data_IF_551102531874
#
_entry.id   IF_551102531874
#
_cell.length_a   1.000
_cell.length_b   1.000
_cell.length_c   1.000
_cell.angle_alpha   90.00
_cell.angle_beta   90.00
_cell.angle_gamma   90.00
#
_symmetry.space_group_name_H-M   'P 1'
#
loop_
_entity.id
_entity.type
_entity.pdbx_description
1 polymer ?
#
# COMPACT_ATOMS: atom_id res chain seq x y z
N UNK A 1 12.17 -5.75 -12.10
CA UNK A 1 12.74 -5.40 -13.53
C UNK A 1 13.30 -3.84 -12.89
N UNK A 2 14.06 -3.30 -13.85
CA UNK A 2 14.54 -1.65 -13.75
C UNK A 2 14.04 -1.02 -15.08
N UNK A 3 13.79 -0.15 -15.56
CA UNK A 3 13.57 1.06 -16.86
C UNK A 3 14.86 2.51 -16.38
N UNK A 4 15.62 2.07 -17.63
CA UNK A 4 17.01 2.91 -18.16
C UNK A 4 16.45 4.03 -19.08
N UNK A 5 15.67 4.23 -19.70
CA UNK A 5 15.13 5.38 -20.11
C UNK A 5 15.04 4.84 -21.10
N UNK A 6 15.71 3.91 -22.42
CA UNK A 6 15.06 3.37 -23.37
C UNK A 6 15.12 2.05 -23.47
N UNK A 7 14.91 0.87 -22.12
CA UNK A 7 14.38 -0.47 -22.07
C UNK A 7 14.21 -1.04 -20.48
N UNK A 8 13.26 -2.18 -20.61
CA UNK A 8 13.36 -2.58 -19.03
C UNK A 8 14.82 -3.76 -19.20
N UNK A 9 15.56 -3.72 -18.01
CA UNK A 9 16.83 -4.74 -17.65
C UNK A 9 15.97 -5.49 -16.36
N UNK A 10 16.76 -6.68 -16.32
CA UNK A 10 16.27 -7.71 -15.49
C UNK A 10 17.77 -8.11 -14.43
N UNK A 11 17.30 -7.36 -13.40
CA UNK A 11 18.38 -8.09 -11.98
C UNK A 11 18.20 -9.33 -11.44
N UNK A 12 19.28 -9.64 -10.98
CA UNK A 12 19.28 -10.93 -10.22
C UNK A 12 18.66 -10.31 -8.95
N UNK A 13 17.54 -11.08 -8.24
CA UNK A 13 17.49 -11.09 -6.90
C UNK A 13 17.64 -12.08 -5.71
N UNK A 14 17.82 -11.64 -4.53
CA UNK A 14 18.51 -12.78 -3.75
C UNK A 14 17.08 -13.19 -2.75
N UNK A 15 16.52 -14.02 -3.03
CA UNK A 15 15.33 -14.10 -1.96
C UNK A 15 14.16 -14.80 -2.51
N UNK A 16 13.00 -14.55 -1.70
CA UNK A 16 11.69 -15.02 -2.64
C UNK A 16 10.62 -14.42 -3.53
N UNK A 17 9.83 -14.35 -3.93
CA UNK A 17 8.87 -13.96 -5.18
C UNK A 17 8.08 -13.35 -4.17
N UNK A 18 7.47 -13.14 -3.03
CA UNK A 18 6.31 -12.07 -2.35
C UNK A 18 7.20 -11.93 -1.35
N UNK A 19 6.55 -10.33 -1.68
CA UNK A 19 6.96 -8.89 -0.62
C UNK A 19 6.87 -7.45 -1.58
N UNK A 20 7.07 -6.58 -1.37
CA UNK A 20 7.02 -5.28 -2.12
C UNK A 20 8.45 -4.70 -2.13
N UNK A 21 8.22 -3.54 -3.08
CA UNK A 21 9.40 -2.76 -3.98
C UNK A 21 9.47 -0.92 -3.15
N UNK A 22 10.02 -0.20 -3.17
CA UNK A 22 10.20 1.26 -3.05
C UNK A 22 11.48 1.21 -3.70
N UNK A 23 11.46 1.78 -4.36
CA UNK A 23 12.94 2.67 -5.34
C UNK A 23 12.64 4.56 -4.92
N UNK A 24 14.06 4.38 -4.21
CA UNK A 24 13.89 5.86 -3.75
C UNK A 24 15.26 6.53 -5.22
N UNK A 25 16.17 5.53 -5.41
CA UNK A 25 16.85 6.25 -7.02
C UNK A 25 17.29 4.58 -7.14
N UNK A 26 18.19 4.40 -8.51
CA UNK A 26 18.94 3.51 -9.14
C UNK A 26 19.52 2.60 -8.17
N UNK A 27 20.09 3.65 -7.20
CA UNK A 27 21.38 2.84 -6.35
C UNK A 27 20.49 2.87 -4.68
N UNK A 28 19.72 3.17 -4.54
CA UNK A 28 18.73 3.19 -3.25
C UNK A 28 17.44 2.37 -3.42
N UNK A 29 17.25 1.30 -3.32
CA UNK A 29 16.11 0.43 -3.73
C UNK A 29 15.41 -0.63 -2.36
N UNK A 30 14.95 -0.47 -1.99
CA UNK A 30 14.38 -1.14 -0.59
C UNK A 30 12.87 -2.42 -1.12
N UNK A 31 13.24 -3.59 -0.30
CA UNK A 31 12.28 -4.88 -0.73
C UNK A 31 12.04 -5.11 0.76
N UNK A 32 10.67 -5.57 0.67
CA UNK A 32 10.15 -5.96 2.16
C UNK A 32 9.68 -7.23 2.18
N UNK A 33 10.02 -8.04 2.75
CA UNK A 33 8.90 -9.54 2.49
C UNK A 33 9.17 -10.51 4.29
N UNK A 34 8.63 -11.48 3.71
CA UNK A 34 8.62 -12.44 4.59
C UNK A 34 9.81 -13.33 3.80
N UNK A 35 10.49 -14.49 5.27
CA UNK A 35 11.48 -15.34 4.55
C UNK A 35 10.97 -16.52 5.21
N UNK A 36 11.90 -17.38 4.95
CA UNK A 36 11.33 -19.00 4.62
C UNK A 36 11.73 -19.95 6.38
N UNK A 37 12.66 -18.81 6.95
CA UNK A 37 12.90 -19.28 8.27
C UNK A 37 11.82 -18.40 9.14
N UNK A 38 10.83 -17.89 9.14
CA UNK A 38 9.65 -17.20 9.62
C UNK A 38 9.67 -15.81 10.23
N UNK A 39 10.41 -14.32 9.66
CA UNK A 39 10.98 -13.62 9.88
C UNK A 39 10.24 -12.69 8.67
N UNK A 40 9.84 -11.62 9.35
CA UNK A 40 9.98 -10.53 8.28
C UNK A 40 10.95 -9.48 8.09
N UNK A 41 11.66 -9.45 7.24
CA UNK A 41 13.46 -8.71 6.34
C UNK A 41 12.99 -7.61 5.52
N UNK A 42 13.38 -6.28 5.31
CA UNK A 42 13.99 -5.56 4.77
C UNK A 42 15.08 -5.42 4.11
N UNK A 43 15.21 -5.86 2.68
CA UNK A 43 16.71 -6.13 1.49
C UNK A 43 17.07 -4.07 1.04
N UNK A 44 17.96 -3.60 1.00
CA UNK A 44 18.25 -2.42 1.05
C UNK A 44 19.52 -2.89 -0.21
N UNK A 45 19.15 -2.29 -1.43
CA UNK A 45 20.50 -2.26 -2.57
C UNK A 45 20.99 -0.93 -2.33
N UNK A 46 22.54 -0.93 -2.18
CA UNK A 46 22.97 0.31 -2.06
C UNK A 46 23.64 0.77 -3.71
N UNK A 47 23.33 0.01 -4.96
CA UNK A 47 23.57 0.40 -6.30
C UNK A 47 24.86 -0.63 -6.64
N UNK A 48 25.71 -1.58 -5.37
CA UNK A 48 26.38 -2.76 -5.54
C UNK A 48 25.90 -3.99 -5.06
N UNK A 49 24.69 -4.03 -3.84
CA UNK A 49 24.89 -5.01 -3.20
C UNK A 49 23.69 -5.05 -2.73
N UNK A 50 23.12 -6.04 -2.20
CA UNK A 50 21.86 -6.32 -1.31
C UNK A 50 22.18 -6.85 -0.23
N UNK A 51 21.85 -5.88 0.92
CA UNK A 51 21.78 -6.01 2.32
C UNK A 51 20.62 -6.46 3.39
N UNK A 52 20.54 -7.11 3.76
CA UNK A 52 19.30 -7.21 4.55
C UNK A 52 19.22 -7.43 6.24
N UNK A 53 18.26 -6.74 6.38
CA UNK A 53 17.91 -5.95 8.13
C UNK A 53 16.70 -6.65 8.55
N UNK A 54 16.25 -6.74 9.75
CA UNK A 54 15.19 -7.83 10.01
C UNK A 54 13.89 -6.38 10.57
N UNK A 55 12.63 -6.61 9.83
CA UNK A 55 12.08 -6.17 10.50
C UNK A 55 11.29 -6.15 12.02
N UNK A 56 11.42 -5.47 12.83
CA UNK A 56 10.97 -5.95 14.25
C UNK A 56 9.90 -6.52 14.96
N UNK A 57 10.21 -7.48 15.03
CA UNK A 57 8.65 -8.54 14.99
C UNK A 57 7.43 -8.58 13.76
N UNK A 58 8.18 -8.60 13.01
CA UNK A 58 7.67 -9.13 11.53
C UNK A 58 7.61 -10.45 11.71
N UNK A 59 6.66 -11.43 11.50
CA UNK A 59 6.27 -12.90 10.99
C UNK A 59 6.72 -13.10 9.54
N UNK A 60 6.83 -13.86 8.50
CA UNK A 60 7.12 -14.01 7.20
C UNK A 60 5.51 -13.97 6.47
N UNK A 61 4.15 -13.96 7.39
CA UNK A 61 3.19 -13.03 6.34
C UNK A 61 2.80 -11.67 6.70
N UNK A 62 3.83 -11.34 7.84
CA UNK A 62 3.51 -9.89 8.11
C UNK A 62 3.44 -8.93 7.38
N UNK A 63 4.21 -8.87 6.13
CA UNK A 63 4.65 -7.32 5.41
C UNK A 63 3.90 -7.58 4.10
N UNK A 64 2.93 -6.91 3.83
CA UNK A 64 2.18 -6.18 2.76
C UNK A 64 2.34 -5.12 1.28
N UNK A 65 3.16 -4.62 2.53
CA UNK A 65 3.53 -2.73 1.53
C UNK A 65 4.94 -2.48 2.43
N UNK A 66 5.94 -1.79 0.99
CA UNK A 66 6.78 -0.77 1.30
C UNK A 66 7.07 0.54 0.52
N UNK A 67 7.06 1.35 1.26
CA UNK A 67 7.09 3.03 0.61
C UNK A 67 8.25 3.54 1.14
N UNK A 68 8.87 4.12 0.54
CA UNK A 68 10.16 5.28 0.69
C UNK A 68 9.76 6.74 0.17
N UNK A 69 9.61 7.84 1.15
CA UNK A 69 9.74 8.98 0.65
C UNK A 69 11.50 9.53 0.24
N UNK A 70 12.42 9.11 1.16
CA UNK A 70 13.79 9.20 0.75
C UNK A 70 14.42 7.74 1.39
N UNK A 71 15.65 8.21 1.21
CA UNK A 71 17.02 7.28 1.76
C UNK A 71 16.92 6.67 3.38
N UNK A 72 16.24 8.04 3.80
CA UNK A 72 16.19 7.74 5.79
C UNK A 72 14.56 8.36 5.97
N UNK A 73 13.56 7.79 5.47
CA UNK A 73 12.17 7.83 5.40
C UNK A 73 11.47 6.73 4.70
N UNK A 74 11.58 5.63 5.12
CA UNK A 74 10.93 4.38 4.33
C UNK A 74 10.13 3.70 5.83
N UNK A 75 8.68 3.39 5.28
CA UNK A 75 7.54 2.37 5.97
C UNK A 75 7.63 1.88 5.34
N UNK A 76 7.15 0.39 6.43
CA UNK A 76 7.12 -0.84 5.35
C UNK A 76 5.68 -1.30 6.76
N UNK A 77 4.61 -2.09 5.92
CA UNK A 77 3.28 -2.50 7.03
C UNK A 77 2.87 -3.63 6.51
N UNK A 78 2.06 -3.90 7.49
CA UNK A 78 1.10 -5.54 7.15
C UNK A 78 0.83 -5.76 8.63
N UNK A 79 0.87 -6.47 8.94
CA UNK A 79 0.11 -7.25 10.03
C UNK A 79 1.02 -7.67 11.29
N UNK A 80 1.15 -7.72 12.49
CA UNK A 80 1.48 -8.72 13.87
C UNK A 80 0.65 -8.68 14.77
N UNK A 81 0.38 -9.84 15.04
CA UNK A 81 -0.83 -10.72 16.13
C UNK A 81 -1.78 -10.09 16.03
N UNK A 82 -2.38 -10.39 14.72
CA UNK A 82 -3.63 -9.91 14.37
C UNK A 82 -4.15 -8.51 14.57
N UNK A 83 -2.75 -7.77 14.28
CA UNK A 83 -3.02 -6.24 15.02
C UNK A 83 -2.50 -5.54 13.44
N UNK A 84 -2.78 -4.18 13.08
CA UNK A 84 -1.85 -3.23 12.45
C UNK A 84 -0.28 -3.22 12.65
N UNK A 85 0.81 -3.44 11.62
CA UNK A 85 1.94 -3.26 12.06
C UNK A 85 2.74 -2.20 11.04
N UNK A 86 3.21 -1.31 11.31
CA UNK A 86 3.93 -0.53 10.88
C UNK A 86 5.59 -0.10 11.54
N UNK A 87 6.87 -0.35 10.61
CA UNK A 87 7.69 -0.56 11.00
C UNK A 87 8.85 0.94 10.12
N UNK A 88 9.53 2.23 10.85
CA UNK A 88 10.17 3.03 9.98
C UNK A 88 11.61 3.07 10.04
N UNK A 89 12.09 3.31 8.74
CA UNK A 89 13.62 3.37 8.98
C UNK A 89 13.82 4.95 9.02
N UNK A 90 14.98 5.16 9.84
CA UNK A 90 15.22 6.25 9.60
C UNK A 90 16.61 6.76 9.88
N UNK A 91 17.12 6.23 8.08
CA UNK A 91 18.48 6.22 8.01
C UNK A 91 19.70 4.72 8.72
N UNK A 92 18.70 4.76 10.05
CA UNK A 92 19.73 3.57 10.34
C UNK A 92 19.54 2.63 11.15
N UNK A 93 18.57 2.64 11.38
CA UNK A 93 17.39 1.49 12.01
C UNK A 93 16.12 1.43 11.70
N UNK A 94 15.42 0.52 11.85
CA UNK A 94 13.98 0.16 11.30
C UNK A 94 13.61 -0.25 13.13
N UNK A 95 12.33 0.97 13.30
CA UNK A 95 11.55 0.87 14.65
C UNK A 95 9.93 0.54 14.17
N UNK A 96 9.76 -0.43 15.09
CA UNK A 96 8.41 -0.17 14.85
C UNK A 96 7.79 0.64 15.90
N UNK A 97 6.58 1.50 14.76
CA UNK A 97 5.52 2.73 15.38
C UNK A 97 4.58 2.39 14.59
N UNK A 98 4.22 1.14 14.82
CA UNK A 98 2.28 0.95 14.73
C UNK A 98 1.42 1.62 15.20
N UNK A 99 0.38 1.51 14.34
CA UNK A 99 -1.19 2.60 15.26
C UNK A 99 -1.05 1.56 16.40
N UNK A 100 -2.21 2.02 17.17
CA UNK A 100 -2.64 1.62 18.44
C UNK A 100 -3.63 0.26 18.15
N UNK A 101 -3.59 -0.65 18.89
CA UNK A 101 -4.31 -2.17 18.67
C UNK A 101 -5.63 -1.72 18.57
N UNK A 102 -5.97 -2.42 17.46
CA UNK A 102 -7.68 -2.64 17.02
C UNK A 102 -8.65 -3.40 18.09
N UNK A 103 -9.30 -3.27 18.90
CA UNK A 103 -10.36 -4.33 19.27
C UNK A 103 -11.56 -5.00 18.53
N UNK A 104 -11.75 -5.97 18.61
CA UNK A 104 -12.77 -6.64 17.70
C UNK A 104 -14.04 -6.33 17.98
N UNK A 105 -15.38 -6.16 17.49
CA UNK A 105 -16.20 -5.85 18.23
C UNK A 105 -16.71 -7.03 19.00
N UNK A 106 -17.55 -6.90 19.79
CA UNK A 106 -17.98 -8.00 20.55
C UNK A 106 -18.94 -9.18 20.00
N UNK A 107 -18.11 -10.55 20.08
CA UNK A 107 -19.02 -11.43 19.54
C UNK A 107 -18.48 -11.88 18.53
N UNK A 108 -17.16 -11.31 17.95
CA UNK A 108 -16.24 -11.81 17.05
C UNK A 108 -15.52 -13.15 17.48
N UNK A 109 -15.54 -14.23 17.11
CA UNK A 109 -14.47 -15.08 17.69
C UNK A 109 -13.09 -15.39 16.88
N UNK A 110 -13.26 -15.39 15.44
CA UNK A 110 -11.80 -14.75 14.55
C UNK A 110 -11.99 -13.33 14.42
N UNK A 111 -10.72 -12.83 14.39
CA UNK A 111 -10.01 -11.25 14.52
C UNK A 111 -9.05 -11.45 13.73
N UNK A 112 -8.64 -10.51 12.77
CA UNK A 112 -7.59 -9.92 12.02
C UNK A 112 -7.63 -8.36 11.88
N UNK A 113 -6.44 -7.58 11.81
CA UNK A 113 -6.66 -6.59 11.46
C UNK A 113 -4.72 -5.51 10.81
N UNK A 114 -4.57 -5.70 9.47
CA UNK A 114 -3.61 -4.74 8.85
C UNK A 114 -3.70 -4.23 8.22
N UNK A 115 -2.89 -3.36 7.91
CA UNK A 115 -2.22 -2.62 7.11
C UNK A 115 -2.03 -2.79 5.47
N UNK A 116 -2.62 -2.70 4.55
CA UNK A 116 -2.63 -2.92 3.32
C UNK A 116 -1.50 -2.49 2.23
N UNK A 117 -1.97 -1.27 2.67
CA UNK A 117 -0.67 -0.13 1.72
C UNK A 117 -0.43 1.34 2.69
N UNK A 118 0.95 1.55 2.39
CA UNK A 118 1.63 2.98 3.19
C UNK A 118 1.86 3.53 1.88
N UNK A 119 1.25 5.43 1.86
CA UNK A 119 1.79 6.51 1.19
C UNK A 119 2.24 7.70 1.42
N UNK A 120 2.72 8.76 0.69
CA UNK A 120 2.90 9.77 1.30
C UNK A 120 2.25 11.08 0.53
N UNK A 121 1.47 11.99 1.46
CA UNK A 121 1.15 13.26 0.93
C UNK A 121 2.06 14.28 1.51
N UNK A 122 2.91 14.94 0.74
CA UNK A 122 4.31 15.61 0.77
C UNK A 122 4.65 14.53 1.67
N UNK A 123 5.22 15.56 2.98
CA UNK A 123 6.15 14.48 4.12
C UNK A 123 5.02 13.85 4.84
N UNK A 124 3.97 13.69 5.13
CA UNK A 124 3.19 12.42 5.82
C UNK A 124 3.15 11.90 5.17
N UNK A 125 3.27 10.33 6.38
CA UNK A 125 2.83 9.24 5.63
C UNK A 125 1.50 9.24 6.43
N UNK A 126 0.42 8.40 5.41
CA UNK A 126 -0.93 7.65 5.44
C UNK A 126 -0.92 6.41 5.27
N UNK A 127 -1.69 5.29 6.11
CA UNK A 127 -1.89 4.20 6.10
C UNK A 127 -2.78 3.87 5.26
N UNK A 128 -3.35 2.89 5.04
CA UNK A 128 -4.94 2.06 4.96
C UNK A 128 -4.47 0.11 5.19
N UNK A 129 -5.74 -0.14 5.54
CA UNK A 129 -6.08 -1.21 5.48
C UNK A 129 -6.95 -1.84 5.84
N UNK A 130 -7.59 -2.84 6.97
CA UNK A 130 -8.84 -3.28 6.91
C UNK A 130 -8.64 -4.12 8.34
N UNK A 131 -9.84 -4.09 8.89
CA UNK A 131 -9.99 -5.15 10.68
C UNK A 131 -11.56 -6.08 10.30
N UNK A 132 -11.00 -6.92 9.89
CA UNK A 132 -12.06 -8.10 9.80
C UNK A 132 -12.25 -9.06 11.02
N UNK A 133 -13.64 -9.45 11.23
CA UNK A 133 -14.31 -9.66 12.21
C UNK A 133 -14.98 -11.19 11.55
N UNK A 134 -15.63 -11.87 11.91
CA UNK A 134 -16.49 -13.09 11.25
C UNK A 134 -17.28 -12.70 9.99
N UNK A 135 -17.95 -11.75 10.36
CA UNK A 135 -19.01 -11.48 9.71
C UNK A 135 -18.82 -10.18 9.84
N UNK A 136 -17.82 -9.24 9.71
CA UNK A 136 -17.30 -8.38 9.56
C UNK A 136 -16.37 -7.45 8.94
N UNK A 137 -16.21 -6.40 8.37
CA UNK A 137 -14.98 -5.82 8.02
C UNK A 137 -15.36 -4.49 8.57
N UNK A 138 -13.88 -3.70 8.73
CA UNK A 138 -13.96 -2.41 8.64
C UNK A 138 -12.65 -1.90 8.35
N UNK A 139 -12.81 -0.89 7.02
CA UNK A 139 -12.12 -0.09 6.57
C UNK A 139 -11.55 0.85 7.50
N UNK A 140 -9.37 1.12 7.33
CA UNK A 140 -8.74 1.66 8.41
C UNK A 140 -8.10 2.70 7.88
N UNK A 141 -7.96 3.88 8.35
CA UNK A 141 -7.12 5.04 7.47
C UNK A 141 -6.29 5.61 8.34
N UNK A 142 -4.95 6.09 8.21
CA UNK A 142 -4.34 6.23 9.54
C UNK A 142 -3.41 7.47 8.68
N UNK A 143 -3.24 8.51 9.65
CA UNK A 143 -2.24 9.24 9.22
C UNK A 143 -1.28 9.65 10.39
N UNK A 144 0.36 9.84 10.34
CA UNK A 144 1.24 10.09 10.91
C UNK A 144 1.30 11.21 10.82
N UNK A 145 2.13 11.67 12.52
CA UNK A 145 1.98 13.25 12.54
C UNK A 145 3.56 13.68 12.99
N UNK A 146 4.45 12.53 12.79
CA UNK A 146 5.91 12.37 13.24
C UNK A 146 6.16 11.53 14.31
N UNK A 147 5.10 11.27 14.81
CA UNK A 147 5.60 10.57 16.01
C UNK A 147 4.33 9.10 16.40
N UNK A 148 3.23 9.42 16.06
CA UNK A 148 2.11 8.72 16.27
C UNK A 148 1.01 8.24 15.01
N UNK A 149 0.75 7.23 15.14
CA UNK A 149 -0.59 6.98 13.80
C UNK A 149 -1.65 7.34 14.42
N UNK A 150 -2.86 8.20 13.90
CA UNK A 150 -3.76 9.07 14.33
C UNK A 150 -5.06 8.61 13.41
N UNK A 151 -5.86 7.47 13.25
CA UNK A 151 -6.83 6.94 13.05
C UNK A 151 -7.90 7.96 12.37
N UNK A 152 -8.18 8.27 11.05
CA UNK A 152 -9.26 9.63 9.97
C UNK A 152 -10.26 8.67 9.66
N UNK A 153 -11.28 9.15 9.54
CA UNK A 153 -12.44 8.87 9.00
C UNK A 153 -12.51 8.62 7.40
N UNK A 154 -12.48 7.48 6.87
CA UNK A 154 -12.71 7.24 5.61
C UNK A 154 -13.75 7.44 5.25
N UNK A 155 -14.30 7.51 3.55
CA UNK A 155 -15.63 7.77 2.79
C UNK A 155 -16.66 6.74 3.35
N UNK A 156 -17.28 6.77 2.99
CA UNK A 156 -18.96 6.21 2.81
C UNK A 156 -18.31 5.37 1.80
N UNK A 157 -17.21 4.62 2.04
CA UNK A 157 -17.58 3.37 0.78
C UNK A 157 -18.29 2.71 0.79
N UNK A 158 -19.07 1.94 0.12
CA UNK A 158 -19.72 1.01 -0.13
C UNK A 158 -19.51 -0.33 0.61
N UNK A 159 -19.96 -0.36 1.79
CA UNK A 159 -19.27 -1.72 2.87
C UNK A 159 -19.46 -2.57 2.32
N UNK A 160 -18.08 -3.42 2.75
CA UNK A 160 -17.56 -4.29 2.18
C UNK A 160 -16.43 -4.87 1.82
N UNK A 161 -15.41 -3.38 1.60
CA UNK A 161 -14.28 -3.72 0.72
C UNK A 161 -12.97 -3.26 1.70
N UNK A 162 -12.18 -4.12 0.80
CA UNK A 162 -10.36 -3.62 1.05
C UNK A 162 -10.49 -2.56 0.19
N UNK A 163 -9.96 -1.57 0.56
CA UNK A 163 -9.56 -0.53 0.61
C UNK A 163 -7.79 -0.98 0.24
N UNK A 164 -7.43 -1.08 -1.19
CA UNK A 164 -6.22 -1.48 -1.68
C UNK A 164 -5.50 -0.63 -1.58
N UNK A 165 -5.25 0.65 -2.00
CA UNK A 165 -4.02 1.33 -1.80
C UNK A 165 -3.93 2.77 -1.28
N UNK A 166 -3.49 3.23 -0.80
CA UNK A 166 -3.58 4.83 -0.43
C UNK A 166 -2.10 5.43 -0.94
N UNK A 167 -2.52 6.94 -1.53
CA UNK A 167 -1.18 7.16 -2.44
C UNK A 167 -1.43 8.74 -2.58
N UNK A 168 -0.25 9.49 -3.04
CA UNK A 168 -0.77 11.00 -3.76
C UNK A 168 -1.21 10.78 -5.24
N UNK A 169 -2.45 11.59 -5.44
CA UNK A 169 -2.82 11.73 -6.81
C UNK A 169 -2.49 13.52 -6.37
N UNK A 170 -3.15 13.84 -7.96
CA UNK A 170 -2.88 15.12 -8.54
C UNK A 170 -2.33 16.64 -7.75
N UNK A 171 -1.89 17.60 -7.65
CA UNK A 171 -1.65 18.39 -6.66
C UNK A 171 -1.08 17.80 -5.45
N UNK A 172 -0.86 16.67 -4.89
CA UNK A 172 -0.17 16.30 -3.47
C UNK A 172 -1.49 15.93 -2.75
N UNK A 173 -2.77 15.73 -3.26
CA UNK A 173 -3.92 15.44 -2.66
C UNK A 173 -3.76 13.87 -2.31
N UNK A 174 -4.32 13.58 -1.37
CA UNK A 174 -4.35 12.29 -1.04
C UNK A 174 -5.38 11.51 -1.60
N UNK A 175 -5.62 10.10 -2.05
CA UNK A 175 -6.52 9.21 -2.65
C UNK A 175 -6.66 7.97 -2.55
N UNK A 176 -6.88 7.76 -2.72
CA UNK A 176 -7.62 5.92 -2.42
C UNK A 176 -8.69 5.38 -2.92
N UNK A 177 -8.22 4.00 -3.43
CA UNK A 177 -8.56 3.23 -4.58
C UNK A 177 -9.07 2.08 -3.52
N UNK A 178 -10.52 1.21 -4.78
CA UNK A 178 -10.93 0.28 -3.42
C UNK A 178 -10.82 -1.22 -4.75
N UNK A 179 -10.39 -1.78 -3.96
CA UNK A 179 -10.18 -3.22 -5.01
C UNK A 179 -12.15 -3.70 -5.60
N UNK A 180 -12.93 -3.60 -4.66
CA UNK A 180 -14.23 -3.78 -4.86
C UNK A 180 -15.24 -3.19 -5.60
N UNK A 181 -14.58 -1.62 -5.90
CA UNK A 181 -15.37 -0.57 -6.65
C UNK A 181 -14.73 -0.11 -7.54
N UNK A 182 -14.67 0.04 -8.61
CA UNK A 182 -14.35 1.05 -10.37
C UNK A 182 -14.37 2.90 -9.68
N UNK A 183 -14.02 2.04 -8.11
CA UNK A 183 -13.61 4.34 -7.52
C UNK A 183 -13.00 4.28 -7.02
N UNK A 184 -12.69 6.17 -7.47
CA UNK A 184 -11.08 6.17 -6.69
C UNK A 184 -11.74 7.46 -6.17
N UNK A 185 -11.04 7.53 -4.67
CA UNK A 185 -11.57 8.62 -3.34
C UNK A 185 -10.67 9.46 -3.48
N UNK A 186 -10.92 11.39 -4.00
CA UNK A 186 -9.82 11.93 -3.90
C UNK A 186 -10.76 12.81 -2.36
N UNK A 187 -9.24 12.81 -1.53
CA UNK A 187 -10.03 13.80 -0.17
C UNK A 187 -9.70 15.42 -0.94
N UNK A 188 -11.00 15.75 -0.44
CA UNK A 188 -11.61 17.38 -0.11
C UNK A 188 -11.30 18.14 1.12
N UNK A 189 -11.43 19.25 0.96
CA UNK A 189 -12.00 20.20 2.05
C UNK A 189 -12.83 19.28 3.01
N UNK A 190 -13.82 19.31 2.19
CA UNK A 190 -15.34 19.18 3.31
C UNK A 190 -15.13 17.24 3.34
N UNK A 191 -14.48 16.64 3.08
CA UNK A 191 -14.67 15.21 2.96
C UNK A 191 -13.96 14.60 1.81
N UNK A 192 -14.80 13.65 0.99
CA UNK A 192 -13.98 12.80 0.24
C UNK A 192 -15.00 13.00 -1.57
N UNK A 193 -14.49 13.50 -2.14
CA UNK A 193 -15.23 13.00 -3.49
C UNK A 193 -14.77 11.57 -3.93
N UNK A 194 -16.01 11.45 -5.22
CA UNK A 194 -16.20 9.77 -5.67
C UNK A 194 -15.29 10.50 -6.98
N UNK A 195 -14.33 9.73 -7.95
CA UNK A 195 -13.93 9.66 -9.03
C UNK A 195 -14.38 8.48 -9.75
N UNK A 196 -15.51 8.31 -10.93
CA UNK A 196 -15.19 7.70 -11.42
C UNK A 196 -14.05 7.19 -12.30
N UNK A 197 -13.72 5.97 -12.81
CA UNK A 197 -12.51 5.60 -13.64
C UNK A 197 -13.12 5.58 -15.22
N UNK A 198 -12.68 6.26 -16.40
CA UNK A 198 -12.42 6.69 -17.45
C UNK A 198 -13.14 5.07 -17.96
N UNK A 199 -14.59 5.23 -18.64
CA UNK A 199 -15.15 3.59 -19.42
C UNK A 199 -14.09 2.66 -19.86
N UNK A 200 -14.03 2.08 -19.76
CA UNK A 200 -13.50 0.50 -20.76
C UNK A 200 -14.57 -0.40 -21.02
N UNK A 201 -13.95 -0.91 -22.27
CA UNK A 201 -14.53 -2.22 -22.61
C UNK A 201 -14.68 -2.79 -21.43
N UNK A 202 -15.56 -4.18 -20.86
CA UNK A 202 -15.72 -5.12 -20.12
C UNK A 202 -16.29 -4.31 -18.37
N UNK A 203 -16.38 -4.90 -17.75
CA UNK A 203 -17.00 -4.97 -16.64
C UNK A 203 -15.16 -4.90 -15.56
N UNK A 204 -14.85 -3.20 -15.21
CA UNK A 204 -13.69 -3.28 -14.17
C UNK A 204 -13.83 -4.20 -12.97
N UNK A 205 -13.04 -5.20 -12.62
CA UNK A 205 -13.27 -5.76 -11.07
C UNK A 205 -12.39 -5.58 -10.10
N UNK A 206 -11.54 -4.08 -10.55
CA UNK A 206 -10.52 -3.68 -8.91
C UNK A 206 -9.66 -2.98 -9.50
N UNK A 207 -9.36 -2.06 -8.74
CA UNK A 207 -7.91 -1.07 -8.95
C UNK A 207 -7.24 -1.61 -7.71
N UNK A 208 -5.98 -2.53 -8.46
CA UNK A 208 -4.57 -2.72 -7.77
C UNK A 208 -3.87 -1.82 -7.24
N UNK A 209 -3.58 -1.02 -7.85
CA UNK A 209 -2.26 0.13 -7.68
C UNK A 209 -2.54 1.41 -8.31
N UNK A 210 -2.64 2.53 -7.98
CA UNK A 210 -2.60 3.78 -8.02
C UNK A 210 -1.16 4.20 -8.41
N UNK A 211 -0.96 5.49 -9.26
CA UNK A 211 0.38 6.39 -9.52
C UNK A 211 -0.17 7.88 -9.83
N UNK A 212 0.86 8.51 -9.38
CA UNK A 212 0.96 9.74 -10.20
C UNK A 212 2.30 10.08 -11.12
N UNK A 213 2.31 11.00 -12.17
CA UNK A 213 3.08 11.19 -13.22
C UNK A 213 2.73 12.61 -13.90
N UNK A 214 3.33 13.70 -14.07
CA UNK A 214 3.29 14.71 -14.79
C UNK A 214 1.47 15.56 -14.41
N UNK A 215 1.28 15.72 -13.45
CA UNK A 215 0.06 15.82 -12.73
C UNK A 215 -1.37 15.35 -13.21
N UNK A 216 -1.06 13.91 -13.22
CA UNK A 216 -2.19 13.24 -13.85
C UNK A 216 -2.31 11.77 -12.61
N UNK A 217 -3.43 11.68 -12.46
CA UNK A 217 -3.40 9.63 -11.54
C UNK A 217 -3.44 8.91 -12.91
N UNK A 218 -2.71 7.83 -12.42
CA UNK A 218 -2.92 6.74 -13.23
C UNK A 218 -3.41 5.70 -12.28
N UNK A 219 -4.23 4.58 -12.91
CA UNK A 219 -5.04 3.30 -11.84
C UNK A 219 -4.37 2.17 -12.96
N UNK A 220 -3.96 1.33 -11.82
CA UNK A 220 -4.15 -0.06 -12.82
C UNK A 220 -4.90 -0.97 -12.15
N UNK A 221 -5.86 -2.05 -12.60
CA UNK A 221 -6.94 -3.10 -12.05
C UNK A 221 -6.79 -4.13 -12.87
N UNK A 222 -7.98 -4.50 -13.10
CA UNK A 222 -8.76 -6.11 -13.39
C UNK A 222 -9.62 -5.35 -13.91
N UNK A 223 -9.94 -6.00 -15.81
CA UNK A 223 -11.72 -5.94 -16.04
C UNK A 223 -12.01 -7.26 -16.65
N UNK A 224 -13.30 -7.46 -16.43
CA UNK A 224 -13.95 -9.05 -17.44
C UNK A 224 -14.19 -8.63 -18.41
N UNK A 225 -13.72 -9.30 -19.62
CA UNK A 225 -13.97 -8.76 -20.78
C UNK A 225 -14.98 -9.11 -21.23
N UNK A 226 -15.27 -10.87 -21.23
CA UNK A 226 -16.21 -11.98 -21.50
C UNK A 226 -15.83 -13.01 -20.63
N UNK A 227 -16.55 -14.03 -20.40
CA UNK A 227 -16.41 -15.41 -20.25
C UNK A 227 -15.40 -15.64 -19.61
N UNK A 228 -15.56 -15.13 -17.75
CA UNK A 228 -14.40 -15.01 -17.23
C UNK A 228 -12.68 -14.97 -17.46
N UNK A 229 -12.67 -14.56 -18.58
CA UNK A 229 -11.42 -13.63 -18.78
C UNK A 229 -11.18 -12.38 -18.51
N UNK A 230 -10.15 -12.07 -17.90
CA UNK A 230 -9.47 -10.90 -17.10
C UNK A 230 -8.14 -10.51 -17.47
N UNK A 231 -8.67 -9.85 -17.76
CA UNK A 231 -7.34 -8.63 -18.68
C UNK A 231 -6.55 -7.51 -17.26
N UNK A 232 -5.31 -7.47 -17.54
CA UNK A 232 -4.72 -5.91 -16.99
C UNK A 232 -5.28 -4.74 -17.79
N UNK A 233 -5.80 -3.72 -16.77
CA UNK A 233 -6.26 -2.52 -17.56
C UNK A 233 -5.43 -1.25 -16.74
N UNK A 234 -4.82 -0.33 -18.14
CA UNK A 234 -4.23 0.82 -17.35
C UNK A 234 -5.53 2.05 -17.32
N UNK A 235 -5.59 2.76 -17.05
CA UNK A 235 -6.50 3.65 -16.52
C UNK A 235 -5.61 4.96 -16.64
N UNK A 236 -6.11 6.01 -17.52
CA UNK A 236 -5.34 6.94 -17.96
C UNK A 236 -6.38 8.62 -17.71
N UNK A 237 -5.63 9.30 -17.64
CA UNK A 237 -5.81 11.36 -17.47
C UNK A 237 -7.26 10.89 -16.68
N UNK A 238 -7.44 10.57 -15.20
CA UNK A 238 -8.29 10.64 -14.45
C UNK A 238 -8.27 11.90 -13.52
N UNK A 239 -8.77 12.63 -14.49
CA UNK A 239 -9.11 14.89 -13.72
C UNK A 239 -9.28 14.40 -12.35
N UNK A 240 -8.30 15.49 -12.04
CA UNK A 240 -8.39 16.11 -10.27
C UNK A 240 -9.18 17.24 -10.24
#
# INVERSE_FOLDING_TARGET
MHWDGDGWQTHSFPGSTRGDVAAVADDDVWFASGTADGTGVARHYDGTSWRTTQLPGAGPDSIANVEAHGSNDIWAVGTRDDQPYAAHWNGTRWRVLSPGAVTPPPGEDEFSAWLSDVGFVGDTAWAIGVATGDDSAQGMLYRFNGETWTRKKLPAMEVGVGASDVGTGPNGKLWLSSRDSNLMYRKTADGWAKVALPEQPGTATGIEASGTTGGRTWAVGTAELDDFEYHGVIYRGIAG
#
